data_IF_309745826899
#
_entry.id   IF_309745826899
#
_cell.length_a   1.000
_cell.length_b   1.000
_cell.length_c   1.000
_cell.angle_alpha   90.00
_cell.angle_beta   90.00
_cell.angle_gamma   90.00
#
_symmetry.space_group_name_H-M   'P 1'
#
loop_
_entity.id
_entity.type
_entity.pdbx_description
1 polymer ?
#
# COMPACT_ATOMS: atom_id res chain seq x y z
N UNK A 1 -13.90 -8.41 -20.06
CA UNK A 1 -13.07 -8.45 -18.98
C UNK A 1 -12.26 -10.08 -19.53
N UNK A 2 -11.32 -10.03 -19.97
CA UNK A 2 -10.71 -10.95 -20.22
C UNK A 2 -9.29 -11.48 -19.76
N UNK A 3 -9.62 -12.46 -18.22
CA UNK A 3 -8.37 -12.77 -17.59
C UNK A 3 -7.33 -13.53 -18.45
N UNK A 4 -6.25 -12.78 -18.50
CA UNK A 4 -5.10 -13.50 -18.69
C UNK A 4 -3.86 -13.17 -17.86
N UNK A 5 -4.31 -14.74 -16.86
CA UNK A 5 -3.65 -14.55 -15.15
C UNK A 5 -2.12 -15.57 -15.68
N UNK A 6 -0.95 -14.97 -15.39
CA UNK A 6 -0.39 -15.76 -15.45
C UNK A 6 -0.09 -15.76 -13.98
N UNK A 7 -0.62 -17.12 -13.52
CA UNK A 7 -0.58 -17.19 -11.78
C UNK A 7 1.02 -16.92 -11.84
N UNK A 8 1.75 -16.63 -10.82
CA UNK A 8 2.64 -17.19 -10.29
C UNK A 8 1.82 -17.95 -8.58
N UNK A 9 2.36 -18.81 -8.81
CA UNK A 9 1.67 -19.62 -7.61
C UNK A 9 2.66 -19.51 -6.65
N UNK A 10 2.78 -18.29 -5.44
CA UNK A 10 2.64 -18.02 -4.44
C UNK A 10 2.50 -19.14 -3.58
N UNK A 11 3.00 -19.99 -2.43
CA UNK A 11 2.61 -20.91 -1.81
C UNK A 11 2.41 -20.66 -0.42
N UNK A 12 0.80 -20.30 -0.16
CA UNK A 12 0.74 -19.46 1.00
C UNK A 12 0.78 -20.39 1.82
N UNK A 13 1.56 -20.55 3.28
CA UNK A 13 1.08 -21.35 4.38
C UNK A 13 0.15 -20.70 5.32
N UNK A 14 -0.92 -21.12 5.40
CA UNK A 14 -1.58 -20.83 6.73
C UNK A 14 -1.56 -20.98 7.94
N UNK A 15 -1.12 -19.89 8.48
CA UNK A 15 -0.80 -19.75 9.77
C UNK A 15 -2.02 -19.48 10.32
N UNK A 16 -2.20 -20.79 11.32
CA UNK A 16 -3.51 -20.61 12.66
C UNK A 16 -3.13 -19.29 13.45
N UNK A 17 -3.97 -18.46 13.83
CA UNK A 17 -3.85 -17.27 14.40
C UNK A 17 -3.42 -17.32 16.04
N UNK A 18 -3.35 -18.32 16.76
CA UNK A 18 -3.13 -18.44 18.03
C UNK A 18 -1.87 -18.21 18.86
N UNK A 19 -0.94 -18.16 17.90
CA UNK A 19 0.28 -18.21 18.48
C UNK A 19 1.64 -17.27 17.71
N UNK A 20 1.68 -16.09 17.41
CA UNK A 20 2.32 -15.02 16.69
C UNK A 20 2.81 -14.37 17.94
N UNK A 21 3.54 -14.82 18.65
CA UNK A 21 4.58 -14.48 20.00
C UNK A 21 5.36 -13.16 19.22
N UNK A 22 5.50 -13.20 17.90
CA UNK A 22 6.32 -12.30 17.34
C UNK A 22 5.82 -10.85 16.95
N UNK A 23 6.30 -9.67 17.77
CA UNK A 23 5.88 -8.62 18.03
C UNK A 23 6.48 -7.53 17.05
N UNK A 24 6.18 -7.10 15.84
CA UNK A 24 6.60 -5.62 14.92
C UNK A 24 6.74 -4.78 15.02
N UNK A 25 7.32 -3.51 16.04
CA UNK A 25 6.91 -2.32 16.10
C UNK A 25 7.94 -1.45 15.34
N UNK A 26 7.63 0.04 14.46
CA UNK A 26 8.14 0.63 14.03
C UNK A 26 8.35 2.08 14.29
N UNK A 27 9.26 2.27 14.59
CA UNK A 27 8.84 3.69 15.07
C UNK A 27 9.30 5.03 13.79
N UNK A 28 8.92 5.86 13.94
CA UNK A 28 8.74 7.43 13.09
C UNK A 28 8.62 8.49 13.99
N UNK A 29 9.44 9.04 13.74
CA UNK A 29 9.69 10.68 14.65
C UNK A 29 11.40 11.22 13.43
N UNK A 30 11.01 12.54 13.71
CA UNK A 30 12.49 13.73 13.42
C UNK A 30 13.57 12.82 14.13
N UNK A 31 14.99 13.41 13.46
CA UNK A 31 16.22 13.15 13.89
C UNK A 31 16.15 13.69 15.10
N UNK A 32 17.17 13.57 16.23
CA UNK A 32 17.28 13.74 17.51
C UNK A 32 15.82 13.54 18.59
N UNK A 33 14.86 13.11 17.98
CA UNK A 33 13.67 13.20 19.33
C UNK A 33 13.80 11.65 19.77
N UNK A 34 14.91 11.06 19.91
CA UNK A 34 15.37 9.95 20.78
C UNK A 34 14.54 8.56 20.77
N UNK A 35 14.09 8.03 19.02
CA UNK A 35 13.93 6.70 18.60
C UNK A 35 14.98 5.71 19.48
N UNK A 36 16.49 5.78 18.72
CA UNK A 36 16.98 4.67 19.27
C UNK A 36 17.49 4.89 20.46
N UNK A 37 17.60 6.02 21.21
CA UNK A 37 17.84 5.82 22.89
C UNK A 37 16.45 4.90 23.18
N UNK A 38 15.76 5.12 23.06
CA UNK A 38 14.54 4.48 23.66
C UNK A 38 14.43 3.02 23.23
N UNK A 39 14.90 2.73 21.86
CA UNK A 39 14.92 1.49 21.84
C UNK A 39 15.97 0.55 22.83
N UNK A 40 17.23 1.12 22.37
CA UNK A 40 18.75 1.04 23.76
C UNK A 40 18.05 0.81 25.29
N UNK A 41 17.27 1.85 25.58
CA UNK A 41 16.91 1.84 26.72
C UNK A 41 15.68 0.89 27.35
N UNK A 42 14.72 0.47 26.20
CA UNK A 42 13.48 -0.65 26.31
C UNK A 42 14.09 -2.01 26.12
N UNK A 43 15.06 -2.31 25.39
CA UNK A 43 15.53 -3.42 25.40
C UNK A 43 16.87 -3.97 26.02
N UNK A 44 17.04 -2.75 26.67
CA UNK A 44 18.36 -3.01 27.68
C UNK A 44 20.25 -3.40 26.69
N UNK A 45 19.45 -2.72 25.57
CA UNK A 45 21.14 -2.79 25.11
C UNK A 45 21.82 -1.95 23.81
N UNK A 46 23.06 -1.52 23.55
CA UNK A 46 23.31 -0.52 23.05
C UNK A 46 23.60 -0.37 21.21
N UNK A 47 22.72 -1.33 21.02
CA UNK A 47 22.61 -1.67 19.49
C UNK A 47 22.55 -0.69 18.40
N UNK A 48 21.14 0.05 18.71
CA UNK A 48 21.23 1.50 18.02
C UNK A 48 22.39 2.44 18.50
N UNK A 49 23.00 3.39 17.42
CA UNK A 49 24.13 4.01 17.42
C UNK A 49 23.34 5.27 17.92
N UNK A 50 23.53 5.95 18.89
CA UNK A 50 22.82 7.57 19.55
C UNK A 50 24.27 8.03 19.24
N UNK A 51 23.95 9.66 19.17
CA UNK A 51 24.96 10.82 18.79
C UNK A 51 23.88 11.71 19.61
N UNK A 52 24.85 12.64 20.53
CA UNK A 52 24.21 14.23 21.06
C UNK A 52 24.44 14.94 19.97
N UNK A 53 25.06 15.26 19.16
CA UNK A 53 25.06 15.69 17.95
C UNK A 53 23.89 16.12 17.17
N UNK A 54 23.62 16.83 17.00
CA UNK A 54 22.03 16.90 16.05
C UNK A 54 22.17 16.14 14.76
N UNK A 55 23.13 15.58 14.30
CA UNK A 55 23.11 14.57 12.88
C UNK A 55 21.88 13.70 13.17
N UNK A 56 22.09 12.80 11.98
CA UNK A 56 21.26 11.84 12.11
C UNK A 56 22.00 10.58 12.14
N UNK A 57 22.08 10.15 12.97
CA UNK A 57 23.16 8.83 13.23
C UNK A 57 22.84 7.51 12.43
N UNK A 58 20.98 7.26 12.21
CA UNK A 58 20.53 6.51 11.59
C UNK A 58 20.48 6.64 10.19
N UNK A 59 21.12 5.89 9.34
CA UNK A 59 21.58 6.04 8.09
C UNK A 59 20.59 4.85 7.03
N UNK A 60 20.49 4.14 7.98
CA UNK A 60 19.24 2.34 7.16
C UNK A 60 18.69 2.35 8.13
N UNK A 61 17.28 1.44 8.11
CA UNK A 61 16.45 1.04 8.58
C UNK A 61 17.16 -0.52 9.46
N UNK A 62 17.47 -0.24 10.83
CA UNK A 62 18.12 -1.31 11.64
C UNK A 62 16.75 -1.96 12.64
N UNK A 63 17.15 -3.20 13.24
CA UNK A 63 16.24 -3.68 14.07
C UNK A 63 16.79 -4.38 15.37
N UNK A 64 16.31 -4.56 16.47
CA UNK A 64 16.62 -4.21 17.47
C UNK A 64 15.69 -5.63 18.24
N UNK A 65 15.66 -6.66 19.11
CA UNK A 65 14.75 -8.11 19.53
C UNK A 65 15.10 -8.16 21.05
N UNK A 66 14.01 -7.79 21.63
CA UNK A 66 14.10 -8.62 22.98
C UNK A 66 12.93 -9.62 23.36
N UNK A 67 13.27 -11.01 24.30
CA UNK A 67 11.97 -11.54 24.90
C UNK A 67 11.63 -11.05 25.66
N UNK A 68 10.34 -10.78 26.07
CA UNK A 68 9.96 -10.67 27.21
C UNK A 68 8.08 -11.24 27.75
N UNK A 69 8.37 -11.90 28.54
CA UNK A 69 6.71 -11.71 28.82
C UNK A 69 5.86 -12.93 27.66
N UNK A 70 6.91 -14.00 27.47
CA UNK A 70 6.79 -14.47 26.13
C UNK A 70 6.41 -14.47 24.82
N UNK A 71 6.63 -13.01 24.64
CA UNK A 71 6.81 -12.80 23.03
C UNK A 71 8.43 -12.47 22.84
N UNK A 72 8.05 -12.22 21.41
CA UNK A 72 9.37 -11.99 21.08
C UNK A 72 8.90 -9.86 19.87
N UNK A 73 9.78 -9.04 20.39
CA UNK A 73 9.39 -8.12 20.28
C UNK A 73 10.86 -7.20 19.38
N UNK A 74 10.29 -7.06 18.48
CA UNK A 74 10.73 -6.62 17.09
C UNK A 74 11.12 -4.76 17.07
N UNK A 75 12.02 -4.11 17.22
CA UNK A 75 11.69 -3.21 17.36
C UNK A 75 12.52 -2.34 16.34
N UNK A 76 12.05 -1.83 14.86
CA UNK A 76 12.39 -1.15 13.77
C UNK A 76 13.06 0.45 13.63
N UNK A 77 14.05 0.59 14.00
CA UNK A 77 14.60 2.34 14.27
C UNK A 77 14.78 2.30 12.82
N UNK A 78 13.89 3.81 12.26
CA UNK A 78 13.69 4.08 11.03
C UNK A 78 14.81 5.86 10.98
N UNK A 79 15.60 5.88 9.99
CA UNK A 79 15.60 7.23 9.71
C UNK A 79 15.11 8.69 10.51
N UNK A 80 15.71 9.13 10.74
CA UNK A 80 15.12 10.73 11.44
C UNK A 80 14.72 11.35 10.12
N UNK A 81 13.73 11.88 10.53
CA UNK A 81 12.93 13.18 9.25
C UNK A 81 13.59 14.41 9.53
N UNK A 82 13.67 15.01 8.71
CA UNK A 82 13.77 16.68 8.85
C UNK A 82 15.71 17.43 8.34
N UNK A 83 16.19 16.21 7.88
CA UNK A 83 17.95 16.59 7.22
C UNK A 83 17.90 18.08 6.38
N UNK A 84 15.95 17.82 5.55
CA UNK A 84 16.27 19.02 4.59
C UNK A 84 16.76 18.54 3.01
N UNK A 85 17.18 17.13 3.21
CA UNK A 85 18.40 16.22 1.74
C UNK A 85 17.45 14.75 1.72
N UNK A 86 16.78 14.48 2.57
CA UNK A 86 16.83 13.29 2.87
C UNK A 86 15.40 12.54 2.97
N UNK A 87 13.93 13.48 2.18
CA UNK A 87 12.84 12.86 2.58
C UNK A 87 12.34 11.91 0.73
N UNK A 88 12.98 12.31 0.37
CA UNK A 88 12.90 11.17 -1.38
C UNK A 88 13.48 9.92 -0.75
N UNK A 89 14.70 9.84 0.44
CA UNK A 89 15.54 8.98 0.47
C UNK A 89 14.47 7.93 1.40
N UNK A 90 14.23 8.64 2.61
CA UNK A 90 13.12 7.80 3.27
C UNK A 90 12.24 7.44 3.06
N UNK A 91 11.58 8.13 1.93
CA UNK A 91 9.77 7.76 1.21
C UNK A 91 10.10 6.39 0.78
N UNK A 92 11.84 6.29 -0.07
CA UNK A 92 12.19 4.81 -0.68
C UNK A 92 12.44 3.84 0.45
N UNK A 93 12.99 4.06 1.83
CA UNK A 93 13.20 3.16 2.67
C UNK A 93 11.95 2.63 3.37
N UNK A 94 11.25 3.65 3.40
CA UNK A 94 10.01 2.99 3.61
C UNK A 94 9.03 1.60 3.08
N UNK A 95 9.30 1.94 1.86
CA UNK A 95 8.75 1.08 0.62
C UNK A 95 9.56 -0.19 1.21
N UNK A 96 11.15 -0.69 1.41
CA UNK A 96 11.96 -1.42 1.95
C UNK A 96 11.02 -2.07 3.34
N UNK A 97 10.82 -1.39 3.82
CA UNK A 97 10.06 -2.00 4.79
C UNK A 97 8.76 -2.74 4.77
N UNK A 98 7.79 -2.18 3.90
CA UNK A 98 7.21 -3.95 3.91
C UNK A 98 7.22 -5.14 2.97
N UNK A 99 8.59 -4.96 2.30
CA UNK A 99 9.11 -6.19 2.11
C UNK A 99 9.85 -6.94 3.07
N UNK A 100 10.74 -6.24 4.28
CA UNK A 100 11.45 -6.68 5.01
C UNK A 100 10.67 -7.04 6.33
N UNK A 101 9.41 -6.36 6.70
CA UNK A 101 8.24 -6.38 7.58
C UNK A 101 6.88 -6.87 7.16
N UNK A 102 7.07 -7.75 6.61
CA UNK A 102 5.21 -7.87 6.13
C UNK A 102 4.07 -8.22 7.17
N UNK A 103 4.83 -7.67 8.46
CA UNK A 103 3.76 -8.06 9.72
C UNK A 103 4.11 -6.93 10.93
N UNK A 104 3.57 -6.09 10.22
CA UNK A 104 4.27 -5.10 11.42
C UNK A 104 2.77 -4.84 11.99
N UNK A 105 3.02 -5.15 13.29
CA UNK A 105 1.72 -4.87 14.63
C UNK A 105 1.67 -3.16 15.32
N UNK A 106 2.99 -2.89 15.16
CA UNK A 106 2.43 -1.30 16.41
C UNK A 106 3.32 -0.25 15.38
N UNK A 107 2.89 1.13 14.96
CA UNK A 107 3.56 2.26 14.38
C UNK A 107 4.10 3.25 15.72
N UNK A 108 5.26 3.34 15.95
CA UNK A 108 5.16 4.04 17.55
C UNK A 108 5.66 5.73 16.57
N UNK A 109 4.75 6.40 16.57
CA UNK A 109 5.33 7.99 16.24
C UNK A 109 6.25 8.16 17.70
N UNK A 110 6.94 9.06 17.44
CA UNK A 110 8.14 9.51 18.47
C UNK A 110 7.83 10.83 18.10
N UNK A 111 7.38 11.67 19.22
CA UNK A 111 7.63 13.29 19.52
C UNK A 111 8.63 13.62 20.79
N UNK A 112 9.01 14.83 20.72
CA UNK A 112 9.06 15.12 21.95
C UNK A 112 7.91 15.82 22.90
N UNK A 113 8.30 15.63 24.32
CA UNK A 113 7.43 15.98 25.18
C UNK A 113 6.23 16.97 25.11
N UNK A 114 7.18 18.14 24.77
CA UNK A 114 6.58 19.64 23.99
C UNK A 114 6.20 19.33 22.57
N UNK A 115 6.26 18.72 22.00
CA UNK A 115 5.62 18.78 20.68
C UNK A 115 4.20 18.45 20.43
N UNK A 116 3.07 19.76 20.19
CA UNK A 116 2.10 19.44 20.17
C UNK A 116 1.20 19.02 18.78
N UNK A 117 1.90 18.99 17.69
CA UNK A 117 1.86 19.29 16.42
C UNK A 117 2.92 17.93 15.60
N UNK A 118 2.38 17.57 14.33
CA UNK A 118 2.99 16.77 13.82
C UNK A 118 3.40 17.81 12.84
N UNK A 119 5.12 17.32 12.61
CA UNK A 119 5.71 18.22 11.14
C UNK A 119 4.84 17.99 9.98
N UNK A 120 5.29 18.33 9.25
CA UNK A 120 4.92 18.61 7.59
C UNK A 120 5.45 17.31 7.29
N UNK A 121 7.11 17.12 7.57
CA UNK A 121 7.93 15.78 7.42
C UNK A 121 7.43 14.40 7.57
N UNK A 122 7.19 14.34 8.94
CA UNK A 122 6.87 13.45 9.79
C UNK A 122 4.80 13.70 9.09
N UNK A 123 4.15 14.20 8.77
CA UNK A 123 3.23 13.79 8.57
C UNK A 123 2.84 13.01 7.02
N UNK A 124 4.01 13.65 6.10
CA UNK A 124 4.24 12.88 4.82
C UNK A 124 4.67 11.39 5.52
N UNK A 125 5.26 10.81 5.97
CA UNK A 125 5.77 9.86 6.63
C UNK A 125 4.72 9.48 6.57
N UNK A 126 3.99 9.82 7.73
CA UNK A 126 2.35 9.26 8.20
C UNK A 126 1.30 8.93 7.12
N UNK A 127 1.39 9.32 6.41
CA UNK A 127 0.86 9.40 4.71
C UNK A 127 1.30 8.25 4.43
N UNK A 128 2.64 7.93 3.75
CA UNK A 128 3.13 7.03 2.96
C UNK A 128 3.18 6.27 3.99
N UNK A 129 3.43 6.02 5.42
CA UNK A 129 3.04 4.89 5.73
C UNK A 129 1.42 4.22 5.92
N UNK A 130 0.70 4.78 5.66
CA UNK A 130 -0.91 4.42 6.00
C UNK A 130 -1.09 3.77 4.37
N UNK A 131 -0.38 4.68 3.07
CA UNK A 131 -0.73 3.92 1.76
C UNK A 131 0.00 2.19 1.85
N UNK A 132 1.20 2.33 2.58
CA UNK A 132 1.99 1.06 2.64
C UNK A 132 1.21 0.04 3.45
N UNK A 133 0.57 0.41 4.35
CA UNK A 133 -0.12 -0.24 5.32
C UNK A 133 -1.49 -0.13 5.70
N UNK A 134 -2.49 0.05 5.04
CA UNK A 134 -3.90 0.73 4.80
C UNK A 134 -4.38 -0.52 5.66
N UNK A 135 -4.84 0.12 6.79
CA UNK A 135 -5.92 -0.46 7.41
C UNK A 135 -7.04 0.42 8.33
N UNK A 136 -8.34 -0.08 8.30
CA UNK A 136 -9.46 0.74 8.82
C UNK A 136 -9.06 1.17 10.19
N UNK A 137 -9.19 0.33 11.32
CA UNK A 137 -8.86 0.64 12.20
C UNK A 137 -7.07 0.92 12.61
N UNK A 138 -6.72 1.99 12.06
CA UNK A 138 -5.22 2.28 11.25
C UNK A 138 -4.61 3.23 13.02
N UNK A 139 -5.56 3.94 13.71
CA UNK A 139 -4.95 4.46 14.95
C UNK A 139 -4.62 3.30 16.13
N UNK A 140 -5.68 2.50 16.08
CA UNK A 140 -5.50 1.32 16.90
C UNK A 140 -4.49 0.58 17.33
N UNK A 141 -3.43 0.86 16.46
CA UNK A 141 -2.17 -0.03 16.07
C UNK A 141 -0.97 1.26 16.26
N UNK A 142 -1.44 2.52 16.89
CA UNK A 142 -0.37 3.62 16.62
C UNK A 142 -0.45 3.45 17.79
N UNK A 143 1.09 3.85 18.20
CA UNK A 143 1.45 4.73 19.93
C UNK A 143 2.14 5.75 19.94
N UNK A 144 1.72 7.01 20.51
CA UNK A 144 2.24 7.99 20.59
C UNK A 144 3.89 7.73 21.80
N UNK A 145 4.65 8.31 21.53
CA UNK A 145 6.06 7.97 22.31
C UNK A 145 6.42 9.64 22.72
N UNK A 146 6.35 9.94 23.71
CA UNK A 146 6.46 10.98 24.47
C UNK A 146 7.85 11.27 24.89
N UNK A 147 9.22 11.21 24.12
CA UNK A 147 10.21 11.11 24.64
C UNK A 147 10.93 12.71 25.41
N UNK A 148 11.91 12.97 26.16
CA UNK A 148 12.60 13.80 27.06
C UNK A 148 11.83 13.92 27.88
N UNK A 149 10.73 12.90 28.56
CA UNK A 149 9.69 13.61 29.67
C UNK A 149 10.03 13.23 31.23
N UNK A 150 11.11 14.22 31.27
CA UNK A 150 11.86 14.64 33.03
C UNK A 150 10.50 14.99 33.72
N UNK A 151 10.60 13.93 34.82
CA UNK A 151 9.67 13.92 35.91
C UNK A 151 10.33 15.03 37.02
N UNK A 152 9.46 15.78 37.12
CA UNK A 152 9.21 16.89 38.28
C UNK A 152 8.09 17.45 38.47
N UNK A 153 7.95 18.80 39.27
CA UNK A 153 7.39 19.28 39.50
C UNK A 153 6.40 19.73 38.14
N UNK A 154 7.26 20.29 37.50
CA UNK A 154 6.28 20.71 36.07
C UNK A 154 5.82 19.98 35.26
N UNK A 155 5.82 18.48 35.19
CA UNK A 155 5.67 17.52 34.08
C UNK A 155 4.15 17.36 34.70
N UNK A 156 3.60 17.30 35.35
CA UNK A 156 2.11 16.90 35.59
C UNK A 156 0.88 17.98 34.97
N UNK A 157 1.95 18.98 35.35
CA UNK A 157 1.08 20.39 35.18
C UNK A 157 0.86 20.60 33.39
N UNK A 158 2.29 20.06 32.66
CA UNK A 158 2.71 20.45 31.32
C UNK A 158 1.90 19.73 30.47
N UNK A 159 2.04 18.00 31.39
CA UNK A 159 1.05 17.01 30.70
C UNK A 159 -0.45 16.91 30.82
N UNK A 160 -1.03 17.94 31.30
CA UNK A 160 -2.35 18.28 31.65
C UNK A 160 -2.89 19.01 30.59
N UNK A 161 -1.88 20.17 30.96
CA UNK A 161 -1.96 21.52 29.50
C UNK A 161 -2.44 21.17 28.15
N UNK A 162 -1.24 20.02 27.64
CA UNK A 162 -1.35 19.25 26.42
C UNK A 162 -1.72 17.69 26.29
N UNK A 163 -2.82 18.05 27.20
CA UNK A 163 -3.08 16.24 26.59
C UNK A 163 -4.55 17.13 25.54
N UNK A 164 -4.81 15.86 24.94
CA UNK A 164 -6.05 15.89 23.34
C UNK A 164 -5.27 16.65 22.36
N UNK A 165 -4.02 17.94 22.86
CA UNK A 165 -3.46 18.56 21.78
C UNK A 165 -3.24 18.27 20.35
N UNK A 166 -2.68 16.82 20.63
CA UNK A 166 -2.29 16.07 19.09
C UNK A 166 -3.03 15.62 18.41
N UNK A 167 -4.21 15.15 18.94
CA UNK A 167 -4.99 14.97 18.65
C UNK A 167 -6.22 15.61 18.27
N UNK A 168 -6.27 16.96 18.58
CA UNK A 168 -6.85 18.13 17.87
C UNK A 168 -6.09 18.30 16.61
N UNK A 169 -4.84 18.47 17.14
CA UNK A 169 -4.13 18.47 16.04
C UNK A 169 -4.14 17.67 14.53
N UNK A 170 -4.31 16.44 14.71
CA UNK A 170 -4.62 15.47 13.46
C UNK A 170 -5.97 15.66 13.41
N UNK A 171 -7.30 15.78 14.11
CA UNK A 171 -8.16 15.83 13.00
C UNK A 171 -8.45 17.14 12.67
N UNK A 172 -8.00 18.03 13.25
CA UNK A 172 -7.71 19.46 12.31
C UNK A 172 -6.92 19.37 11.21
N UNK A 173 -6.05 18.49 10.68
CA UNK A 173 -5.32 18.34 9.25
C UNK A 173 -5.63 18.16 8.52
N UNK A 174 -6.50 19.18 7.47
CA UNK A 174 -7.10 18.67 6.32
C UNK A 174 -6.45 17.54 5.20
N UNK A 175 -5.54 17.66 5.08
CA UNK A 175 -4.98 16.91 4.28
C UNK A 175 -4.68 15.00 4.80
N UNK A 176 -4.44 15.16 5.93
CA UNK A 176 -4.67 13.60 6.31
C UNK A 176 -6.38 13.52 6.76
N UNK A 177 -7.51 14.04 7.01
CA UNK A 177 -8.68 14.09 7.07
C UNK A 177 -9.00 13.72 5.35
N UNK A 178 -8.56 14.65 4.44
CA UNK A 178 -8.87 14.02 2.94
C UNK A 178 -8.28 12.47 2.78
N UNK A 179 -7.12 12.71 3.02
CA UNK A 179 -6.33 10.94 2.71
C UNK A 179 -7.07 9.75 3.52
N UNK A 180 -7.71 10.12 4.68
CA UNK A 180 -7.94 9.29 5.52
C UNK A 180 -9.62 8.77 4.97
N UNK A 181 -10.04 10.05 4.84
CA UNK A 181 -11.58 9.64 3.99
C UNK A 181 -11.76 8.70 3.15
N UNK A 182 -10.58 9.05 1.97
CA UNK A 182 -10.47 8.65 0.17
C UNK A 182 -10.27 7.47 0.44
N UNK A 183 -9.43 6.70 1.77
CA UNK A 183 -8.79 5.46 1.90
C UNK A 183 -9.91 4.55 2.95
N UNK A 184 -11.07 5.12 3.59
CA UNK A 184 -11.43 4.60 4.78
C UNK A 184 -11.03 4.22 5.82
N UNK A 185 -10.17 5.33 6.31
CA UNK A 185 -9.61 5.33 7.47
C UNK A 185 -10.29 5.63 8.56
N UNK A 186 -10.69 5.51 9.39
CA UNK A 186 -11.25 5.52 10.99
C UNK A 186 -10.35 6.84 11.32
N UNK A 187 -10.61 8.09 11.74
CA UNK A 187 -10.33 9.40 12.43
C UNK A 187 -9.92 8.72 14.06
N UNK A 188 -8.92 9.11 14.42
CA UNK A 188 -8.62 9.07 16.25
C UNK A 188 -9.45 9.03 16.72
N UNK A 189 -10.29 8.54 17.45
CA UNK A 189 -10.99 9.30 19.06
C UNK A 189 -9.87 9.35 20.13
N UNK A 190 -9.22 8.79 20.03
CA UNK A 190 -8.14 8.78 21.30
C UNK A 190 -6.93 8.28 20.78
N UNK A 191 -5.79 8.91 21.29
CA UNK A 191 -4.50 8.47 21.18
C UNK A 191 -3.41 7.67 22.32
N UNK A 192 -3.03 6.87 22.17
CA UNK A 192 -2.33 6.07 23.35
C UNK A 192 -1.21 6.59 23.28
N UNK A 193 -1.17 7.26 24.29
CA UNK A 193 0.28 8.18 24.48
C UNK A 193 1.12 7.74 25.87
N UNK A 194 2.24 7.50 25.50
CA UNK A 194 3.33 7.54 26.82
C UNK A 194 4.48 7.85 26.78
N UNK A 195 4.64 8.22 28.22
CA UNK A 195 5.73 9.39 28.50
C UNK A 195 6.77 8.80 28.98
N UNK A 196 8.05 8.98 28.51
CA UNK A 196 9.53 8.17 28.69
C UNK A 196 10.56 9.60 28.89
N UNK A 197 12.07 9.11 29.49
CA UNK A 197 12.91 9.53 29.71
C UNK A 197 13.55 8.29 29.24
N UNK A 198 14.22 8.54 28.01
CA UNK A 198 14.80 7.46 27.47
C UNK A 198 16.99 7.75 28.16
N UNK A 199 16.80 8.74 28.71
CA UNK A 199 18.63 8.69 29.66
C UNK A 199 18.74 7.24 30.09
N UNK A 200 19.84 6.28 29.70
CA UNK A 200 19.86 5.23 30.20
C UNK A 200 20.89 5.26 31.36
N UNK A 201 21.78 6.64 32.21
CA UNK A 201 22.06 6.48 32.99
C UNK A 201 21.24 7.15 34.14
N UNK A 202 19.98 7.54 34.00
CA UNK A 202 18.87 8.13 34.58
C UNK A 202 17.56 7.45 34.77
N UNK A 203 17.77 6.32 34.72
CA UNK A 203 16.04 5.60 33.79
C UNK A 203 15.70 5.34 35.47
N UNK A 204 14.89 6.18 35.39
CA UNK A 204 13.61 5.86 36.53
C UNK A 204 12.08 5.12 36.81
N UNK A 205 11.96 4.51 37.99
CA UNK A 205 11.11 3.82 38.11
C UNK A 205 9.79 3.66 36.99
N UNK A 206 9.61 5.01 37.20
CA UNK A 206 8.23 5.09 36.30
C UNK A 206 8.35 4.99 34.71
N UNK A 207 9.75 5.60 34.43
CA UNK A 207 10.06 5.13 32.69
C UNK A 207 10.27 3.29 32.48
N UNK A 208 10.44 3.13 33.61
CA UNK A 208 10.40 1.79 33.69
C UNK A 208 9.25 1.00 33.71
N UNK A 209 8.43 1.41 34.06
CA UNK A 209 6.62 1.21 34.27
C UNK A 209 6.27 1.12 33.16
N UNK A 210 6.59 2.30 32.23
CA UNK A 210 5.93 3.14 31.02
C UNK A 210 6.41 1.85 30.01
N UNK A 211 7.51 1.62 30.00
CA UNK A 211 8.23 0.73 29.27
C UNK A 211 7.21 -1.04 29.12
N UNK A 212 6.64 -1.17 30.50
CA UNK A 212 6.08 -2.55 30.36
C UNK A 212 4.87 -2.22 30.19
N UNK A 213 3.78 -1.16 30.08
CA UNK A 213 2.83 -0.47 29.90
C UNK A 213 2.90 -0.64 28.04
N UNK A 214 3.92 -0.05 27.52
CA UNK A 214 4.23 -0.11 26.10
C UNK A 214 4.24 -1.37 25.59
N UNK A 215 4.97 -2.22 26.39
CA UNK A 215 5.37 -3.73 25.71
C UNK A 215 4.00 -4.43 25.72
N UNK A 216 3.19 -4.21 26.98
CA UNK A 216 2.07 -4.64 27.52
C UNK A 216 0.73 -4.29 26.32
N UNK A 217 0.91 -3.60 25.87
CA UNK A 217 -0.09 -2.49 24.54
C UNK A 217 0.52 -3.55 23.81
N UNK A 218 1.75 -3.36 22.97
CA UNK A 218 2.09 -4.09 21.54
C UNK A 218 1.72 -5.82 21.60
N UNK A 219 1.72 -6.04 22.90
CA UNK A 219 1.64 -8.18 22.82
C UNK A 219 0.06 -7.88 22.25
N UNK A 220 -0.84 -6.97 22.73
CA UNK A 220 -2.36 -6.99 22.59
C UNK A 220 -2.85 -6.77 20.80
N UNK A 221 -1.37 -5.98 20.22
CA UNK A 221 -1.63 -5.70 19.10
C UNK A 221 -1.32 -6.59 18.10
N UNK A 222 -2.41 -6.92 16.97
CA UNK A 222 -2.20 -8.20 15.87
C UNK A 222 -1.42 -7.02 14.61
N UNK A 223 -1.08 -7.85 13.41
CA UNK A 223 -0.58 -7.20 12.58
C UNK A 223 -1.48 -6.45 11.31
N UNK A 224 -1.24 -5.25 10.90
CA UNK A 224 -2.35 -4.29 10.19
C UNK A 224 -2.92 -5.01 9.63
N UNK A 225 -2.84 -6.12 8.86
CA UNK A 225 -3.40 -6.79 7.96
C UNK A 225 -3.42 -8.82 8.17
N UNK A 226 -4.35 -9.03 8.08
CA UNK A 226 -4.44 -10.46 8.25
C UNK A 226 -3.95 -11.57 6.90
N UNK A 227 -4.03 -11.24 5.87
CA UNK A 227 -4.04 -11.54 4.48
C UNK A 227 -3.38 -10.70 3.41
N UNK A 228 -2.58 -11.25 2.98
CA UNK A 228 -2.12 -10.18 1.76
C UNK A 228 -2.15 -10.82 0.27
N UNK A 229 -2.61 -10.74 -0.52
CA UNK A 229 -2.21 -10.89 -2.28
C UNK A 229 -1.58 -9.88 -2.83
N UNK A 230 -0.79 -10.32 -4.09
CA UNK A 230 -0.28 -9.48 -4.59
C UNK A 230 -0.28 -9.87 -6.07
N UNK A 231 -0.68 -9.19 -7.25
CA UNK A 231 -0.95 -9.44 -8.33
C UNK A 231 -0.28 -8.85 -9.33
N UNK A 232 0.58 -8.52 -10.66
CA UNK A 232 0.58 -8.02 -11.28
C UNK A 232 0.30 -8.23 -12.59
N UNK A 233 -0.37 -6.90 -13.13
CA UNK A 233 -0.92 -6.94 -14.13
C UNK A 233 -0.49 -5.64 -15.20
N UNK A 234 0.16 -6.18 -16.31
CA UNK A 234 0.16 -5.48 -17.45
C UNK A 234 -0.93 -5.03 -18.34
N UNK A 235 -0.58 -4.00 -18.41
CA UNK A 235 -2.08 -3.18 -19.19
C UNK A 235 -0.71 -2.42 -21.02
N UNK A 236 -2.02 -3.31 -22.21
CA UNK A 236 -0.68 -3.01 -22.96
C UNK A 236 -1.53 -2.24 -24.21
N UNK A 237 -1.48 -0.78 -24.49
CA UNK A 237 -2.26 0.22 -25.65
C UNK A 237 -1.22 0.09 -26.37
N UNK A 238 -1.77 -0.13 -27.98
CA UNK A 238 -0.90 0.53 -29.23
C UNK A 238 -1.48 1.99 -29.32
N UNK A 239 -0.67 3.36 -29.88
CA UNK A 239 -0.47 4.33 -29.46
C UNK A 239 -0.15 4.74 -30.97
N UNK A 240 -1.01 5.57 -31.45
CA UNK A 240 -0.37 6.46 -32.93
C UNK A 240 -0.29 7.67 -33.14
N UNK A 241 1.00 8.17 -33.38
CA UNK A 241 1.07 9.43 -34.37
C UNK A 241 1.24 9.69 -35.17
N UNK A 242 2.14 10.82 -36.00
CA UNK A 242 1.50 11.21 -37.32
C UNK A 242 2.71 10.41 -37.67
N UNK A 243 3.56 10.00 -37.35
CA UNK A 243 4.82 9.61 -38.02
C UNK A 243 5.24 8.32 -37.22
N UNK A 244 4.69 7.65 -36.30
CA UNK A 244 5.34 6.47 -36.03
C UNK A 244 4.49 5.78 -35.10
N UNK A 245 4.15 4.12 -34.92
CA UNK A 245 3.35 3.50 -33.62
C UNK A 245 4.14 3.01 -32.83
N UNK A 246 3.48 2.99 -31.53
CA UNK A 246 4.18 2.88 -30.24
C UNK A 246 3.63 1.82 -29.35
N UNK A 247 3.61 1.17 -28.88
CA UNK A 247 3.15 0.24 -27.76
C UNK A 247 3.60 0.39 -26.22
N UNK A 248 2.24 0.82 -25.72
CA UNK A 248 2.58 1.38 -24.12
C UNK A 248 2.27 0.42 -22.94
N UNK A 249 3.44 -0.25 -22.50
CA UNK A 249 2.78 -1.37 -21.40
C UNK A 249 3.35 -0.04 -20.30
N UNK A 250 1.80 -0.70 -19.58
CA UNK A 250 1.63 -0.02 -18.24
C UNK A 250 2.08 -0.91 -17.08
N UNK A 251 2.14 -1.21 -15.98
CA UNK A 251 3.26 -2.28 -15.25
C UNK A 251 2.29 -2.04 -13.88
N UNK A 252 1.19 -2.51 -13.53
CA UNK A 252 0.43 -1.99 -12.02
C UNK A 252 0.71 -3.22 -11.01
N UNK A 253 1.00 -3.27 -9.69
CA UNK A 253 0.91 -4.18 -8.78
C UNK A 253 -0.03 -3.25 -8.25
N UNK A 254 -0.61 -4.67 -7.72
CA UNK A 254 -1.85 -4.74 -7.29
C UNK A 254 -1.75 -5.25 -5.77
N UNK A 255 -2.18 -4.89 -5.05
CA UNK A 255 -2.14 -5.53 -3.65
C UNK A 255 -3.98 -5.44 -3.13
N UNK A 256 -3.84 -6.77 -2.88
CA UNK A 256 -5.26 -6.97 -1.99
C UNK A 256 -4.81 -7.75 -0.52
N UNK A 257 -5.54 -7.04 0.42
CA UNK A 257 -5.26 -7.51 1.33
C UNK A 257 -6.93 -7.96 2.45
N UNK A 258 -6.95 -8.01 3.46
CA UNK A 258 -7.73 -8.31 4.62
C UNK A 258 -7.10 -7.91 5.93
N UNK A 259 -8.06 -6.54 6.25
CA UNK A 259 -7.77 -6.40 7.63
C UNK A 259 -8.35 -7.08 8.51
N UNK A 260 -8.05 -7.36 9.75
CA UNK A 260 -8.73 -8.10 10.89
C UNK A 260 -10.37 -7.66 10.96
N UNK A 261 -10.77 -7.01 10.91
CA UNK A 261 -12.03 -6.94 10.53
C UNK A 261 -12.96 -7.31 9.73
N UNK A 262 -11.81 -8.19 8.93
CA UNK A 262 -12.54 -8.68 7.51
C UNK A 262 -12.88 -8.10 6.27
N UNK A 263 -12.02 -6.91 5.83
CA UNK A 263 -12.81 -6.00 4.98
C UNK A 263 -11.52 -5.89 4.13
N UNK A 264 -11.85 -6.33 3.00
CA UNK A 264 -10.90 -6.22 1.73
C UNK A 264 -10.89 -4.54 1.35
N UNK A 265 -9.27 -4.49 1.06
CA UNK A 265 -8.96 -3.46 0.61
C UNK A 265 -7.85 -3.78 -0.89
N UNK A 266 -7.89 -2.86 -1.33
CA UNK A 266 -7.07 -2.88 -3.24
C UNK A 266 -6.13 -2.05 -3.27
N UNK A 267 -4.90 -1.59 -3.33
CA UNK A 267 -3.79 -0.80 -3.66
C UNK A 267 -3.17 -0.90 -4.82
N UNK A 268 -3.25 -0.24 -5.72
CA UNK A 268 -2.41 0.02 -7.45
C UNK A 268 -1.11 0.92 -7.17
N UNK A 269 -0.18 0.57 -7.22
CA UNK A 269 0.92 1.00 -7.46
C UNK A 269 1.46 0.65 -8.90
N UNK A 270 2.01 1.52 -9.41
CA UNK A 270 2.47 1.88 -10.97
C UNK A 270 3.84 1.30 -10.61
N UNK A 271 4.45 0.21 -11.37
CA UNK A 271 6.06 -0.31 -11.18
C UNK A 271 6.64 -0.23 -12.44
N UNK A 272 5.81 -0.11 -13.68
CA UNK A 272 6.44 0.27 -15.04
C UNK A 272 5.19 0.92 -15.42
N UNK A 273 6.19 1.75 -16.11
CA UNK A 273 5.42 2.39 -17.65
C UNK A 273 6.61 2.68 -19.04
N UNK A 274 6.25 1.33 -19.71
CA UNK A 274 7.38 1.47 -20.83
C UNK A 274 6.74 1.50 -22.29
N UNK A 275 7.53 2.85 -23.32
CA UNK A 275 7.16 2.78 -24.51
C UNK A 275 8.14 1.81 -25.76
N UNK A 276 7.47 1.51 -26.12
CA UNK A 276 8.35 0.29 -27.97
C UNK A 276 7.83 1.05 -28.79
N UNK A 277 8.88 1.51 -29.27
CA UNK A 277 8.66 2.07 -30.77
C UNK A 277 8.19 0.76 -31.97
N UNK A 278 7.52 0.76 -32.71
CA UNK A 278 6.84 -0.60 -33.63
C UNK A 278 7.21 -0.65 -35.21
N UNK A 279 8.07 0.69 -35.28
CA UNK A 279 8.13 1.02 -36.54
C UNK A 279 9.18 -0.21 -37.13
N UNK A 280 8.79 -0.93 -38.52
CA UNK A 280 9.29 -2.34 -38.97
C UNK A 280 8.96 -3.16 -38.13
N UNK A 281 8.07 -3.12 -37.01
CA UNK A 281 7.97 -4.07 -36.65
C UNK A 281 6.63 -4.68 -36.57
N UNK A 282 6.16 -5.64 -37.21
CA UNK A 282 4.81 -6.65 -37.46
C UNK A 282 4.50 -7.36 -36.57
N UNK A 283 3.20 -7.47 -35.96
CA UNK A 283 2.84 -8.76 -35.27
C UNK A 283 2.97 -9.99 -35.79
N UNK A 284 3.47 -10.88 -34.78
CA UNK A 284 3.68 -12.24 -34.93
C UNK A 284 2.04 -13.06 -35.43
N UNK A 285 1.11 -12.87 -34.82
CA UNK A 285 -0.71 -12.81 -35.13
C UNK A 285 -1.27 -11.96 -34.71
N UNK A 286 -2.69 -12.40 -35.42
CA UNK A 286 -3.47 -11.08 -35.51
C UNK A 286 -4.85 -11.88 -35.26
N UNK A 287 -5.44 -11.36 -34.39
CA UNK A 287 -6.52 -12.53 -34.14
C UNK A 287 -7.79 -11.64 -33.71
N UNK A 288 -9.23 -12.16 -33.66
CA UNK A 288 -10.47 -11.17 -33.99
C UNK A 288 -11.13 -11.67 -32.73
N UNK A 289 -10.85 -11.37 -31.50
CA UNK A 289 -11.66 -12.00 -30.46
C UNK A 289 -13.52 -11.46 -30.42
N UNK A 290 -15.08 -11.76 -29.90
CA UNK A 290 -15.31 -11.12 -29.76
C UNK A 290 -16.07 -11.32 -28.61
N UNK A 291 -16.43 -10.69 -27.97
CA UNK A 291 -16.86 -10.78 -26.45
C UNK A 291 -18.38 -10.11 -26.26
N UNK A 292 -19.30 -10.81 -25.21
CA UNK A 292 -20.76 -9.96 -25.41
C UNK A 292 -20.84 -10.02 -23.59
N UNK A 293 -21.53 -8.67 -23.51
CA UNK A 293 -21.85 -8.12 -22.10
C UNK A 293 -23.75 -7.95 -22.14
N UNK A 294 -23.70 -8.73 -21.00
CA UNK A 294 -25.77 -8.94 -21.33
C UNK A 294 -25.64 -7.14 -20.22
N UNK A 295 -27.36 -6.80 -20.81
CA UNK A 295 -27.20 -5.15 -20.28
C UNK A 295 -28.92 -5.64 -20.40
N UNK A 296 -29.25 -5.12 -19.69
CA UNK A 296 -30.74 -4.88 -19.14
C UNK A 296 -31.94 -3.53 -20.11
N UNK A 297 -32.43 -4.07 -20.58
CA UNK A 297 -33.48 -3.27 -21.63
C UNK A 297 -34.00 -1.93 -21.26
N UNK A 298 -33.70 -1.12 -19.74
CA UNK A 298 -34.01 -0.15 -19.03
C UNK A 298 -34.78 -0.40 -17.55
N UNK A 299 -34.91 0.46 -17.02
CA UNK A 299 -34.94 0.44 -15.39
C UNK A 299 -36.13 -0.42 -15.03
N UNK A 300 -37.44 -0.60 -15.96
CA UNK A 300 -38.31 -1.51 -15.48
C UNK A 300 -38.69 -2.59 -16.26
N UNK A 301 -37.75 -3.08 -17.37
CA UNK A 301 -37.44 -4.24 -18.24
C UNK A 301 -37.34 -5.66 -17.49
N UNK A 302 -37.85 -6.54 -17.41
CA UNK A 302 -37.13 -7.92 -17.85
C UNK A 302 -36.71 -8.60 -18.58
N UNK A 303 -36.67 -7.90 -19.61
CA UNK A 303 -36.03 -8.11 -20.59
C UNK A 303 -34.33 -7.63 -20.72
N UNK A 304 -33.51 -8.68 -21.27
CA UNK A 304 -32.33 -7.92 -21.97
C UNK A 304 -31.57 -7.56 -23.38
N UNK A 305 -30.64 -7.36 -22.80
CA UNK A 305 -30.43 -6.95 -24.74
C UNK A 305 -28.52 -7.44 -24.73
N UNK A 306 -28.19 -7.91 -25.70
CA UNK A 306 -26.77 -8.52 -25.21
C UNK A 306 -25.56 -7.28 -26.74
N UNK A 307 -24.60 -6.65 -25.99
CA UNK A 307 -24.14 -5.67 -26.63
C UNK A 307 -22.66 -6.67 -26.73
N UNK A 308 -21.99 -6.71 -28.02
CA UNK A 308 -21.38 -7.60 -28.72
C UNK A 308 -20.22 -6.89 -29.04
N UNK A 309 -18.76 -6.66 -28.58
CA UNK A 309 -17.93 -6.08 -28.32
C UNK A 309 -16.87 -6.91 -29.39
N UNK A 310 -16.22 -6.56 -30.36
CA UNK A 310 -15.19 -6.72 -31.47
C UNK A 310 -13.86 -6.29 -30.99
N UNK A 311 -12.98 -7.21 -30.68
CA UNK A 311 -11.33 -7.02 -30.42
C UNK A 311 -10.54 -7.38 -31.75
N UNK A 312 -9.26 -6.45 -31.95
CA UNK A 312 -8.72 -6.76 -32.53
C UNK A 312 -7.58 -7.42 -31.64
N UNK A 313 -7.05 -8.45 -31.40
CA UNK A 313 -5.62 -8.69 -30.60
C UNK A 313 -4.82 -9.54 -31.78
N UNK A 314 -3.29 -8.09 -31.39
CA UNK A 314 -2.24 -8.19 -32.03
C UNK A 314 -1.21 -8.94 -31.04
N UNK A 315 0.01 -9.54 -31.46
CA UNK A 315 0.91 -10.32 -30.66
C UNK A 315 2.04 -10.03 -31.57
N UNK A 316 2.90 -9.20 -30.64
CA UNK A 316 3.98 -8.44 -30.90
C UNK A 316 5.35 -9.12 -29.59
N UNK A 317 6.40 -9.62 -30.52
CA UNK A 317 8.07 -10.37 -30.07
C UNK A 317 9.32 -8.72 -29.26
N UNK A 318 8.85 -8.49 -28.43
CA UNK A 318 9.29 -7.46 -27.64
C UNK A 318 10.05 -8.14 -26.38
N UNK A 319 11.83 -7.60 -26.67
CA UNK A 319 12.25 -7.85 -25.78
C UNK A 319 12.49 -9.55 -25.35
N UNK A 320 12.29 -10.12 -26.29
CA UNK A 320 11.79 -11.64 -26.33
C UNK A 320 11.26 -12.17 -25.76
N UNK A 321 9.89 -11.31 -25.17
CA UNK A 321 9.26 -11.56 -24.85
C UNK A 321 7.21 -11.24 -25.83
N UNK A 322 6.47 -12.52 -25.49
CA UNK A 322 5.59 -12.43 -26.76
C UNK A 322 4.37 -11.41 -25.79
N UNK A 323 4.05 -10.27 -26.69
CA UNK A 323 3.17 -8.94 -26.45
C UNK A 323 1.79 -9.09 -26.86
N UNK A 324 0.99 -9.26 -25.85
CA UNK A 324 -0.41 -9.20 -26.55
C UNK A 324 -1.28 -7.78 -26.73
N UNK A 325 -1.21 -7.31 -27.60
CA UNK A 325 -2.23 -6.22 -27.40
C UNK A 325 -3.68 -6.38 -27.89
N UNK A 326 -4.42 -5.74 -27.45
CA UNK A 326 -6.35 -5.93 -27.60
C UNK A 326 -6.56 -3.96 -27.84
N UNK A 327 -7.80 -4.01 -28.88
CA UNK A 327 -8.38 -2.99 -29.37
C UNK A 327 -9.17 -3.21 -29.83
N UNK A 328 -10.20 -2.26 -28.84
CA UNK A 328 -11.55 -2.71 -29.51
C UNK A 328 -11.93 -1.94 -31.04
N UNK A 329 -12.16 -2.86 -31.77
CA UNK A 329 -12.60 -2.39 -33.13
C UNK A 329 -14.05 -1.95 -33.19
N UNK A 330 -15.36 -2.40 -32.92
CA UNK A 330 -16.91 -1.64 -32.58
C UNK A 330 -17.46 -2.94 -31.72
N UNK A 331 -18.31 -2.12 -31.03
CA UNK A 331 -19.24 -2.87 -30.51
C UNK A 331 -20.77 -2.49 -31.30
N UNK A 332 -21.63 -3.81 -31.21
CA UNK A 332 -22.89 -3.92 -31.63
C UNK A 332 -23.64 -4.62 -30.70
N UNK A 333 -25.09 -3.66 -30.41
CA UNK A 333 -26.46 -4.95 -30.13
C UNK A 333 -26.51 -5.99 -31.23
N UNK A 334 -26.71 -6.74 -30.45
CA UNK A 334 -27.33 -8.09 -31.20
C UNK A 334 -28.52 -8.45 -30.69
N UNK A 335 -29.71 -8.50 -31.72
CA UNK A 335 -31.13 -9.30 -30.99
C UNK A 335 -30.78 -10.67 -30.41
N UNK A 336 -31.63 -10.80 -29.52
CA UNK A 336 -31.51 -12.13 -29.29
C UNK A 336 -33.26 -12.32 -28.80
N UNK A 337 -33.78 -13.52 -29.08
CA UNK A 337 -35.64 -13.68 -28.40
C UNK A 337 -35.61 -13.55 -27.00
N UNK A 338 -37.14 -14.03 -26.59
CA UNK A 338 -37.09 -13.52 -25.18
C UNK A 338 -36.33 -14.71 -24.43
N UNK A 339 -36.05 -15.79 -24.89
CA UNK A 339 -35.24 -16.92 -24.65
C UNK A 339 -33.78 -16.75 -24.32
N UNK A 340 -33.29 -15.45 -25.22
CA UNK A 340 -31.79 -15.31 -24.90
C UNK A 340 -30.91 -16.07 -26.51
N UNK A 341 -31.45 -16.35 -27.47
CA UNK A 341 -31.69 -17.22 -28.15
C UNK A 341 -31.67 -16.04 -29.35
N UNK A 342 -30.22 -16.14 -30.01
CA UNK A 342 -29.74 -15.91 -31.31
C UNK A 342 -30.83 -15.65 -32.49
N UNK A 343 -31.34 -14.68 -32.75
CA UNK A 343 -32.18 -14.53 -33.40
C UNK A 343 -31.40 -14.67 -35.62
N UNK A 344 -30.18 -14.16 -35.61
CA UNK A 344 -28.75 -14.79 -36.46
C UNK A 344 -28.38 -15.72 -36.09
N UNK A 345 -27.84 -16.76 -36.93
CA UNK A 345 -27.58 -17.81 -36.69
C UNK A 345 -25.78 -17.80 -37.15
N UNK A 346 -25.52 -18.95 -36.55
CA UNK A 346 -23.93 -19.25 -36.65
C UNK A 346 -23.33 -18.82 -37.97
N UNK A 347 -24.01 -18.93 -39.17
CA UNK A 347 -23.13 -18.26 -40.73
C UNK A 347 -23.20 -16.89 -40.53
N UNK A 348 -23.72 -15.93 -39.93
CA UNK A 348 -23.72 -14.85 -39.85
C UNK A 348 -22.78 -14.05 -38.79
N UNK A 349 -22.34 -15.11 -37.38
CA UNK A 349 -21.43 -14.85 -36.90
C UNK A 349 -20.16 -15.23 -37.32
N UNK A 350 -19.57 -16.29 -38.22
CA UNK A 350 -19.04 -17.14 -38.71
C UNK A 350 -18.30 -15.53 -40.11
N UNK A 351 -19.16 -15.24 -40.76
CA UNK A 351 -18.98 -14.48 -42.10
C UNK A 351 -18.58 -12.96 -41.22
N UNK A 352 -19.02 -12.44 -40.10
CA UNK A 352 -19.04 -11.33 -39.40
C UNK A 352 -17.28 -11.45 -39.10
N UNK A 353 -17.16 -12.73 -38.68
CA UNK A 353 -15.58 -13.07 -38.06
C UNK A 353 -14.49 -13.17 -39.39
N UNK A 354 -15.17 -13.31 -40.53
CA UNK A 354 -14.63 -14.28 -41.72
C UNK A 354 -13.90 -12.41 -41.74
N UNK A 355 -14.96 -11.40 -41.80
CA UNK A 355 -14.92 -10.00 -42.17
C UNK A 355 -13.90 -8.95 -41.31
N UNK A 356 -13.83 -9.23 -40.10
CA UNK A 356 -12.83 -8.18 -39.60
C UNK A 356 -11.77 -9.24 -39.58
N UNK A 357 -11.45 -10.64 -39.38
CA UNK A 357 -10.26 -11.10 -40.02
C UNK A 357 -9.25 -10.53 -41.19
N UNK A 358 -10.07 -10.44 -42.67
CA UNK A 358 -9.98 -9.56 -43.55
C UNK A 358 -9.17 -8.31 -43.23
N UNK A 359 -10.05 -7.01 -42.66
CA UNK A 359 -10.15 -5.86 -41.82
C UNK A 359 -8.70 -5.82 -41.26
N UNK A 360 -8.23 -7.22 -40.21
CA UNK A 360 -6.93 -6.77 -39.52
C UNK A 360 -5.68 -7.40 -40.12
N UNK A 361 -6.04 -8.60 -41.12
CA UNK A 361 -5.08 -8.47 -41.96
C UNK A 361 -4.33 -7.51 -43.29
N UNK A 362 -5.51 -7.02 -43.36
CA UNK A 362 -5.37 -5.58 -44.13
C UNK A 362 -4.73 -4.44 -44.07
N UNK A 363 -5.03 -4.58 -42.40
CA UNK A 363 -4.20 -3.12 -41.58
C UNK A 363 -2.61 -3.43 -41.27
N UNK A 364 -2.44 -5.41 -41.53
CA UNK A 364 -0.90 -5.65 -41.37
C UNK A 364 -0.17 -4.94 -42.16
N UNK A 365 -0.92 -5.33 -43.54
CA UNK A 365 0.41 -5.54 -44.77
C UNK A 365 0.26 -3.83 -45.55
N UNK A 366 0.33 -2.94 -44.77
CA UNK A 366 0.22 -1.64 -45.13
C UNK A 366 1.19 -1.07 -43.89
#
# INVERSE_FOLDING_TARGET
>A
MGNCSILYKCSFEKFEMDEIRDKIAVLLGKTGVGKSSFINCITGTDKCKTDPSAKSCTKNISQVDIAKNGYNFYFVDTPGLDDGKGDENNIKELDSLKKKYPRINTLIISLKFDDLRLSSSLKNMLIKFMELFPCHSFWEHVLILRTFSIRGQKFQKMKNKNEGKLLEGINDDKDLIDFMQKNNILMPTKLKEFFVDSDPEELDEETKAEFNLILNEISKMHPFYKEVKEEIKEYISEKKDDQSSFINIITDKIIKFIDFDGKEHETVQRIGDENYNLDGIKPTLVEVKREQEKEPRGILSWSHQFKTHYYLIKFYEIGGKRKRVQSELEWRWEPKDEDGKEIQGEAYREALNEEYNKIANSKIIK
#
